data_IF_347972617445
#
_entry.id   IF_347972617445
#
_cell.length_a   1.000
_cell.length_b   1.000
_cell.length_c   1.000
_cell.angle_alpha   90.00
_cell.angle_beta   90.00
_cell.angle_gamma   90.00
#
_symmetry.space_group_name_H-M   'P 1'
#
loop_
_entity.id
_entity.type
_entity.pdbx_description
1 polymer ?
#
# COMPACT_ATOMS: atom_id res chain seq x y z
N UNK A 1 25.88 -14.94 -55.00
CA UNK A 1 27.02 -15.48 -55.09
C UNK A 1 28.07 -15.05 -53.15
N UNK A 2 28.22 -15.82 -52.83
CA UNK A 2 28.76 -17.01 -52.65
C UNK A 2 28.69 -17.47 -51.14
N UNK A 3 28.20 -18.59 -50.71
CA UNK A 3 27.89 -19.32 -49.18
C UNK A 3 29.37 -19.86 -49.23
N UNK A 4 30.07 -19.45 -48.11
CA UNK A 4 31.33 -20.00 -47.90
C UNK A 4 30.91 -20.84 -46.35
N UNK A 5 30.69 -22.37 -46.55
CA UNK A 5 30.74 -23.31 -45.61
C UNK A 5 32.16 -23.34 -45.41
N UNK A 6 32.96 -23.75 -44.73
CA UNK A 6 34.00 -24.36 -44.46
C UNK A 6 34.04 -25.62 -43.11
N UNK A 7 33.72 -26.76 -43.90
CA UNK A 7 33.63 -27.84 -42.62
C UNK A 7 35.07 -28.43 -42.74
N UNK A 8 35.31 -28.50 -41.84
CA UNK A 8 36.64 -29.20 -41.62
C UNK A 8 36.81 -29.86 -40.53
N UNK A 9 36.42 -31.03 -40.48
CA UNK A 9 36.74 -32.35 -39.37
C UNK A 9 38.21 -32.37 -38.90
N UNK A 10 38.62 -32.32 -37.49
CA UNK A 10 39.45 -33.63 -37.05
C UNK A 10 39.41 -33.48 -35.84
N UNK A 11 38.57 -34.47 -35.62
CA UNK A 11 39.27 -35.33 -34.08
C UNK A 11 39.88 -36.40 -35.00
N UNK A 12 40.75 -36.94 -33.88
CA UNK A 12 40.62 -38.07 -33.38
C UNK A 12 41.67 -37.63 -31.73
N UNK A 13 41.65 -38.67 -30.96
CA UNK A 13 42.00 -39.62 -30.12
C UNK A 13 41.43 -39.55 -28.55
N UNK A 14 40.70 -40.71 -28.22
CA UNK A 14 40.76 -41.31 -26.99
C UNK A 14 41.95 -40.81 -26.16
N UNK A 15 42.02 -40.68 -24.20
CA UNK A 15 42.45 -41.34 -23.53
C UNK A 15 41.26 -41.19 -22.23
N UNK A 16 40.46 -42.43 -22.32
CA UNK A 16 39.80 -43.03 -21.26
C UNK A 16 41.24 -43.06 -20.13
N UNK A 17 40.69 -42.34 -18.70
CA UNK A 17 41.29 -42.51 -17.52
C UNK A 17 40.24 -42.72 -16.59
N UNK A 18 39.59 -44.13 -16.26
CA UNK A 18 39.04 -43.96 -15.06
C UNK A 18 39.61 -43.86 -14.25
N UNK A 19 39.08 -43.23 -13.22
CA UNK A 19 40.02 -42.70 -11.99
C UNK A 19 38.65 -42.53 -11.36
N UNK A 20 38.21 -43.89 -10.58
CA UNK A 20 36.80 -43.99 -9.60
C UNK A 20 37.83 -43.28 -8.05
N UNK A 21 37.63 -42.08 -8.23
CA UNK A 21 37.21 -41.92 -6.60
C UNK A 21 36.06 -40.91 -6.26
N UNK A 22 35.12 -41.76 -5.22
CA UNK A 22 34.09 -41.69 -4.70
C UNK A 22 33.79 -40.01 -4.11
N UNK A 23 33.20 -39.19 -4.84
CA UNK A 23 32.70 -37.66 -3.64
C UNK A 23 31.35 -37.94 -3.18
N UNK A 24 31.26 -37.90 -2.10
CA UNK A 24 30.28 -37.68 -1.56
C UNK A 24 29.58 -36.59 -2.24
N UNK A 25 28.45 -36.92 -2.97
CA UNK A 25 27.19 -35.88 -3.17
C UNK A 25 26.47 -35.83 -1.90
N UNK A 26 27.11 -34.73 -0.77
CA UNK A 26 26.27 -33.93 0.46
C UNK A 26 26.32 -33.13 0.64
N UNK A 27 25.91 -32.37 -0.61
CA UNK A 27 26.21 -30.54 -0.22
C UNK A 27 25.31 -30.09 -1.13
N UNK A 28 24.01 -30.96 -1.89
CA UNK A 28 22.92 -30.14 -2.39
C UNK A 28 21.49 -29.70 -1.99
N UNK A 29 21.61 -30.51 -1.16
CA UNK A 29 20.38 -30.48 0.14
C UNK A 29 20.40 -29.20 0.83
N UNK A 30 21.38 -29.18 0.96
CA UNK A 30 21.95 -27.40 2.30
C UNK A 30 21.38 -26.38 1.71
N UNK A 31 21.61 -26.45 0.19
CA UNK A 31 21.72 -24.95 -0.57
C UNK A 31 20.22 -24.71 -1.24
N UNK A 32 19.36 -25.77 -1.07
CA UNK A 32 18.07 -25.39 -1.38
C UNK A 32 17.15 -25.51 -0.29
N UNK A 33 17.91 -25.58 1.32
CA UNK A 33 16.83 -25.14 2.56
C UNK A 33 17.25 -24.10 2.59
N UNK A 34 18.54 -23.12 2.24
CA UNK A 34 19.13 -22.16 2.80
C UNK A 34 17.95 -21.17 1.57
N UNK A 35 18.46 -21.68 0.31
CA UNK A 35 17.37 -20.62 -0.59
C UNK A 35 15.79 -20.39 -0.21
N UNK A 36 14.85 -21.41 0.07
CA UNK A 36 14.17 -21.99 0.77
C UNK A 36 13.36 -21.16 1.91
N UNK A 37 14.55 -20.91 2.79
CA UNK A 37 14.67 -19.95 3.97
C UNK A 37 14.60 -18.45 4.10
N UNK A 38 15.62 -18.29 2.92
CA UNK A 38 16.42 -16.89 3.10
C UNK A 38 14.69 -16.48 2.22
N UNK A 39 14.39 -16.78 1.12
CA UNK A 39 13.04 -16.94 0.28
C UNK A 39 11.70 -16.42 1.01
N UNK A 40 11.74 -17.17 1.67
CA UNK A 40 10.49 -17.38 3.41
C UNK A 40 10.73 -16.17 4.39
N UNK A 41 11.67 -15.44 4.59
CA UNK A 41 12.10 -14.91 5.55
C UNK A 41 11.94 -13.90 5.05
N UNK A 42 12.47 -13.09 3.51
CA UNK A 42 12.47 -12.17 2.73
C UNK A 42 10.81 -11.68 2.30
N UNK A 43 10.09 -12.89 2.02
CA UNK A 43 8.72 -12.53 2.12
C UNK A 43 7.86 -12.61 3.14
N UNK A 44 8.31 -12.46 4.55
CA UNK A 44 7.89 -12.35 5.83
C UNK A 44 8.07 -10.56 6.10
N UNK A 45 9.48 -10.09 5.53
CA UNK A 45 9.90 -9.25 5.92
C UNK A 45 9.45 -7.99 5.29
N UNK A 46 9.14 -8.31 3.77
CA UNK A 46 8.48 -7.38 2.82
C UNK A 46 6.89 -7.17 3.22
N UNK A 47 6.30 -8.50 3.82
CA UNK A 47 4.88 -8.38 4.33
C UNK A 47 5.20 -7.57 5.67
N UNK A 48 5.99 -7.51 6.27
CA UNK A 48 5.96 -6.79 7.62
C UNK A 48 5.91 -5.18 7.25
N UNK A 49 7.14 -4.76 6.05
CA UNK A 49 6.91 -3.76 5.76
C UNK A 49 5.89 -2.79 5.18
N UNK A 50 5.05 -4.06 4.21
CA UNK A 50 3.66 -3.32 3.62
C UNK A 50 2.50 -3.12 4.41
N UNK A 51 2.96 -3.72 5.51
CA UNK A 51 1.94 -4.01 7.28
C UNK A 51 2.09 -2.35 7.54
N UNK A 52 3.59 -2.14 7.72
CA UNK A 52 3.59 -1.08 8.63
C UNK A 52 3.41 0.01 7.87
N UNK A 53 3.37 0.32 5.97
CA UNK A 53 3.10 1.32 5.35
C UNK A 53 1.22 1.29 4.97
N UNK A 54 0.75 0.67 5.19
CA UNK A 54 -0.68 0.56 5.47
C UNK A 54 -1.29 0.93 6.75
N UNK A 55 -0.72 0.09 8.07
CA UNK A 55 -1.20 1.26 9.46
C UNK A 55 -0.58 2.49 9.22
N UNK A 56 0.21 2.87 8.76
CA UNK A 56 0.90 4.12 8.38
C UNK A 56 -0.69 5.40 7.66
N UNK A 57 -0.78 4.97 6.15
CA UNK A 57 -2.24 5.29 5.71
C UNK A 57 -3.26 4.88 6.66
N UNK A 58 -3.59 3.92 7.26
CA UNK A 58 -4.60 3.95 8.08
C UNK A 58 -5.02 5.00 8.98
N UNK A 59 -3.41 5.55 9.77
CA UNK A 59 -3.44 6.35 10.66
C UNK A 59 -3.36 7.90 10.19
N UNK A 60 -2.87 8.22 9.23
CA UNK A 60 -3.18 9.29 8.45
C UNK A 60 -4.82 9.48 8.21
N UNK A 61 -5.64 8.50 7.70
CA UNK A 61 -6.84 8.67 7.35
C UNK A 61 -7.34 8.90 8.62
N UNK A 62 -7.39 8.50 9.35
CA UNK A 62 -8.00 7.99 10.93
C UNK A 62 -8.40 9.40 11.00
N UNK A 63 -6.90 9.94 11.78
CA UNK A 63 -6.51 11.51 12.45
C UNK A 63 -7.43 12.67 11.49
N UNK A 64 -7.40 12.23 10.03
CA UNK A 64 -8.23 13.68 9.04
C UNK A 64 -9.72 13.19 9.59
N UNK A 65 -9.74 12.32 9.56
CA UNK A 65 -11.61 11.81 9.68
C UNK A 65 -11.88 12.21 10.65
N UNK A 66 -11.02 12.27 11.99
CA UNK A 66 -11.54 13.19 13.31
C UNK A 66 -11.51 14.48 13.50
N UNK A 67 -11.00 14.96 12.66
CA UNK A 67 -11.48 16.32 12.68
C UNK A 67 -12.48 16.66 11.49
N UNK A 68 -12.32 16.35 10.18
CA UNK A 68 -13.22 16.54 8.93
C UNK A 68 -14.74 16.13 10.10
N UNK A 69 -14.68 15.32 11.09
CA UNK A 69 -16.01 15.30 11.72
C UNK A 69 -16.93 16.08 11.95
N UNK A 70 -16.18 16.89 12.73
CA UNK A 70 -16.08 18.23 13.86
C UNK A 70 -16.71 19.39 12.41
N UNK A 71 -16.47 19.55 11.12
CA UNK A 71 -16.58 20.55 10.29
C UNK A 71 -18.32 19.99 9.46
N UNK A 72 -18.55 19.18 9.88
CA UNK A 72 -20.11 18.87 9.32
C UNK A 72 -21.41 18.72 10.35
N UNK A 73 -22.22 19.13 9.40
CA UNK A 73 -23.28 19.29 10.03
C UNK A 73 -24.32 17.96 9.67
N UNK A 74 -24.18 17.38 9.05
CA UNK A 74 -25.43 16.39 8.90
C UNK A 74 -24.96 15.22 9.70
N UNK A 75 -25.59 14.80 10.95
CA UNK A 75 -25.51 13.66 11.51
C UNK A 75 -25.49 12.06 11.24
N UNK A 76 -26.37 11.60 9.87
CA UNK A 76 -25.69 10.61 9.25
C UNK A 76 -24.32 10.76 8.38
N UNK A 77 -23.95 11.68 8.20
CA UNK A 77 -22.31 11.85 7.48
C UNK A 77 -21.81 11.90 8.72
N UNK A 78 -21.33 12.57 10.14
CA UNK A 78 -20.95 12.13 11.38
C UNK A 78 -20.44 10.63 11.64
N UNK A 79 -22.11 10.17 12.25
CA UNK A 79 -22.39 8.85 11.89
C UNK A 79 -21.17 7.85 11.42
N UNK A 80 -21.67 7.68 9.82
CA UNK A 80 -20.87 7.41 9.08
C UNK A 80 -19.45 7.32 9.20
N UNK A 81 -18.89 8.28 9.46
CA UNK A 81 -17.31 9.04 9.30
C UNK A 81 -17.04 8.32 10.70
N UNK A 82 -17.64 7.99 11.64
CA UNK A 82 -17.37 7.55 12.83
C UNK A 82 -17.33 5.97 13.42
N UNK A 83 -17.79 5.30 12.16
CA UNK A 83 -17.97 4.03 11.80
C UNK A 83 -16.85 3.54 11.02
N UNK A 84 -16.26 4.49 10.71
CA UNK A 84 -15.07 4.41 9.88
C UNK A 84 -13.72 3.96 10.47
N UNK A 85 -14.24 5.22 11.63
CA UNK A 85 -12.58 5.70 12.28
C UNK A 85 -12.55 4.77 13.67
N UNK A 86 -13.81 3.83 13.82
CA UNK A 86 -14.08 2.87 14.82
C UNK A 86 -13.60 2.05 13.93
N UNK A 87 -14.00 0.86 13.23
CA UNK A 87 -13.36 0.46 12.04
C UNK A 87 -11.35 -0.31 11.82
N UNK A 88 -11.27 1.56 11.69
CA UNK A 88 -9.75 1.76 11.75
C UNK A 88 -9.12 1.42 12.97
N UNK A 89 -9.76 1.85 14.18
CA UNK A 89 -9.40 2.08 15.04
C UNK A 89 -8.89 0.26 16.05
N UNK A 90 -10.15 -0.45 15.29
CA UNK A 90 -10.10 -1.77 15.82
C UNK A 90 -8.67 -2.72 14.78
N UNK A 91 -8.65 -2.07 13.66
CA UNK A 91 -7.52 -2.43 12.94
C UNK A 91 -5.85 -2.15 13.58
N UNK A 92 -5.98 -1.18 14.25
CA UNK A 92 -4.91 -0.62 14.93
C UNK A 92 -4.72 -1.12 16.62
N UNK A 93 -5.73 -1.66 16.84
CA UNK A 93 -5.34 -2.17 18.18
C UNK A 93 -5.19 -3.38 18.68
N UNK A 94 -5.30 -4.07 16.95
CA UNK A 94 -4.77 -5.77 16.93
C UNK A 94 -3.32 -5.79 16.82
N UNK A 95 -2.63 -7.29 17.57
CA UNK A 95 -1.20 -7.42 16.92
C UNK A 95 -1.19 -7.21 15.40
N UNK A 96 0.09 -6.46 15.54
CA UNK A 96 0.43 -6.24 13.84
C UNK A 96 0.86 -7.67 13.09
N UNK A 97 1.34 -8.65 13.82
CA UNK A 97 1.01 -9.93 13.75
C UNK A 97 0.28 -10.75 13.67
N UNK A 98 -0.70 -10.54 13.98
CA UNK A 98 -2.29 -11.15 13.65
C UNK A 98 -2.73 -11.06 12.70
N UNK A 99 -2.04 -11.91 11.19
CA UNK A 99 -2.59 -11.66 9.75
C UNK A 99 -4.13 -11.76 9.62
N UNK A 100 -4.75 -12.73 9.92
CA UNK A 100 -6.28 -13.02 10.04
C UNK A 100 -7.07 -12.03 10.34
N UNK A 101 -7.03 -11.85 11.68
CA UNK A 101 -7.80 -10.68 12.17
C UNK A 101 -8.01 -9.64 11.86
N UNK A 102 -6.72 -9.09 11.22
CA UNK A 102 -6.23 -7.73 10.65
C UNK A 102 -7.00 -7.75 9.14
N UNK A 103 -6.92 -8.79 8.33
CA UNK A 103 -7.64 -9.26 6.80
C UNK A 103 -8.63 -9.18 7.21
N UNK A 104 -9.74 -9.94 8.76
CA UNK A 104 -10.76 -9.59 8.59
C UNK A 104 -11.38 -8.48 9.38
N UNK A 105 -10.68 -7.59 9.88
CA UNK A 105 -11.56 -6.20 9.85
C UNK A 105 -11.09 -5.62 8.54
N UNK A 106 -10.27 -5.67 7.79
CA UNK A 106 -9.98 -4.99 6.57
C UNK A 106 -10.78 -4.99 5.68
N UNK A 107 -11.18 -6.64 5.42
CA UNK A 107 -12.54 -6.95 4.75
C UNK A 107 -13.56 -6.45 5.22
N UNK A 108 -14.46 -6.28 6.60
CA UNK A 108 -15.44 -5.30 7.43
C UNK A 108 -15.13 -3.52 6.55
N UNK A 109 -14.13 -3.53 6.56
CA UNK A 109 -13.72 -2.08 6.00
C UNK A 109 -14.35 -1.72 5.06
N UNK A 110 -13.89 -2.33 3.88
CA UNK A 110 -13.71 -2.73 2.68
C UNK A 110 -15.23 -2.82 2.37
N UNK A 111 -16.12 -4.17 3.11
CA UNK A 111 -17.50 -4.34 3.09
C UNK A 111 -18.74 -2.89 3.51
N UNK A 112 -18.06 -2.42 4.27
CA UNK A 112 -18.67 -0.79 4.59
C UNK A 112 -18.38 0.33 3.54
N UNK A 113 -17.43 0.42 3.00
CA UNK A 113 -17.09 0.87 1.40
C UNK A 113 -17.97 0.61 0.28
N UNK A 114 -18.73 -0.33 0.09
CA UNK A 114 -18.94 -1.32 -0.59
C UNK A 114 -20.50 -0.41 -0.67
N UNK A 115 -20.95 -1.04 0.63
CA UNK A 115 -22.80 -0.53 1.17
C UNK A 115 -22.71 1.43 1.25
N UNK A 116 -21.14 1.83 1.16
CA UNK A 116 -21.42 3.22 1.05
C UNK A 116 -20.75 3.95 0.12
N UNK A 117 -20.96 3.48 -1.53
CA UNK A 117 -19.89 3.74 -2.29
C UNK A 117 -19.25 5.18 -2.44
N UNK A 118 -20.30 6.28 -1.96
CA UNK A 118 -19.52 7.86 -2.05
C UNK A 118 -17.80 7.75 -1.21
N UNK A 119 -17.96 7.13 0.13
CA UNK A 119 -16.59 7.16 0.71
C UNK A 119 -15.70 6.17 -0.25
N UNK A 120 -15.69 5.44 -1.54
CA UNK A 120 -14.70 5.37 -2.79
C UNK A 120 -14.18 6.30 -3.37
N UNK A 121 -14.95 7.55 -3.21
CA UNK A 121 -15.35 8.72 -4.54
C UNK A 121 -14.08 9.64 -3.73
N UNK A 122 -12.95 9.60 -4.28
CA UNK A 122 -11.88 11.17 -4.05
C UNK A 122 -13.34 12.62 -4.08
N UNK A 123 -14.11 12.68 -5.61
CA UNK A 123 -15.11 13.45 -5.54
C UNK A 123 -15.72 13.58 -3.82
N UNK A 124 -16.15 12.73 -3.36
CA UNK A 124 -16.98 12.83 -1.50
C UNK A 124 -15.90 13.28 -1.00
N UNK A 125 -14.80 12.93 -0.70
CA UNK A 125 -14.15 13.54 0.06
C UNK A 125 -13.53 14.97 -0.36
N UNK A 126 -12.75 15.16 -1.23
CA UNK A 126 -12.95 16.48 -1.93
C UNK A 126 -14.18 17.59 -1.82
N UNK A 127 -15.17 17.24 -1.18
CA UNK A 127 -16.43 18.38 -1.42
C UNK A 127 -16.43 18.31 0.17
N UNK A 128 -16.55 17.44 1.26
CA UNK A 128 -16.27 18.05 2.31
C UNK A 128 -15.65 18.43 3.08
N UNK A 129 -13.91 18.72 2.31
CA UNK A 129 -13.39 19.63 2.86
C UNK A 129 -13.21 20.85 2.07
N UNK A 130 -13.80 21.04 0.82
CA UNK A 130 -14.15 22.28 -0.01
C UNK A 130 -15.33 23.24 0.89
N UNK A 131 -16.31 22.47 1.35
CA UNK A 131 -17.70 22.73 2.14
C UNK A 131 -16.86 23.38 3.33
N UNK A 132 -16.08 23.41 3.80
CA UNK A 132 -15.27 23.73 5.19
C UNK A 132 -14.61 25.02 5.03
N UNK A 133 -14.30 24.58 3.83
CA UNK A 133 -13.37 26.04 3.25
C UNK A 133 -14.50 27.46 2.90
N UNK A 134 -15.52 27.08 2.24
CA UNK A 134 -16.68 28.18 1.57
C UNK A 134 -17.00 28.70 3.46
N UNK A 135 -17.94 27.44 3.64
CA UNK A 135 -18.55 27.89 5.16
C UNK A 135 -17.66 28.71 6.27
N UNK A 136 -16.52 28.48 6.28
CA UNK A 136 -15.15 28.90 6.99
C UNK A 136 -14.45 30.07 6.68
N UNK A 137 -14.92 30.70 5.28
CA UNK A 137 -14.57 32.14 4.59
C UNK A 137 -13.28 31.66 4.49
N UNK A 138 -12.42 30.62 4.22
CA UNK A 138 -11.37 30.21 4.03
C UNK A 138 -10.51 30.14 2.36
N UNK A 139 -11.00 31.08 1.85
CA UNK A 139 -10.86 31.41 0.08
C UNK A 139 -9.51 31.09 -0.12
N UNK A 140 -8.38 30.90 0.64
CA UNK A 140 -6.72 30.88 0.10
C UNK A 140 -6.75 29.41 0.24
N UNK A 141 -7.09 28.74 1.27
CA UNK A 141 -7.15 27.56 1.66
C UNK A 141 -7.77 26.57 0.82
N UNK A 142 -8.81 27.28 -0.11
CA UNK A 142 -9.71 26.60 -0.87
C UNK A 142 -9.07 26.90 -2.56
N UNK A 143 -8.19 27.89 -2.86
CA UNK A 143 -7.36 27.61 -4.22
C UNK A 143 -6.44 27.20 -3.76
N UNK A 144 -5.93 26.79 -2.59
CA UNK A 144 -4.37 26.14 -2.23
C UNK A 144 -4.75 24.45 -2.83
N UNK A 145 -6.26 24.15 -2.26
CA UNK A 145 -6.73 22.86 -2.05
C UNK A 145 -6.83 22.53 -3.37
N UNK A 146 -7.45 23.19 -4.22
CA UNK A 146 -8.24 23.05 -5.53
C UNK A 146 -7.04 22.55 -6.82
N UNK A 147 -5.86 23.96 -6.26
CA UNK A 147 -4.74 23.87 -6.92
C UNK A 147 -4.08 22.47 -6.89
N UNK A 148 -3.66 21.46 -5.42
CA UNK A 148 -3.24 20.61 -5.08
C UNK A 148 -3.91 19.42 -6.02
N UNK A 149 -5.42 19.15 -5.85
CA UNK A 149 -6.46 18.55 -6.41
C UNK A 149 -5.76 18.47 -7.81
N UNK A 150 -5.63 19.23 -8.55
CA UNK A 150 -5.58 19.17 -9.98
C UNK A 150 -3.92 18.64 -9.95
N UNK A 151 -3.16 19.34 -9.94
CA UNK A 151 -1.49 18.83 -9.86
C UNK A 151 -1.16 17.85 -9.36
N UNK A 152 -2.51 16.92 -8.13
CA UNK A 152 -1.44 15.69 -7.60
C UNK A 152 -2.53 14.84 -7.55
N UNK A 153 -3.32 14.88 -8.49
CA UNK A 153 -4.19 13.54 -9.17
C UNK A 153 -3.44 12.29 -9.55
N UNK A 154 -2.22 12.59 -10.57
CA UNK A 154 -1.62 11.39 -10.83
C UNK A 154 -0.72 10.66 -9.74
N UNK A 155 -0.50 11.24 -8.54
CA UNK A 155 -0.18 10.74 -7.52
C UNK A 155 -1.20 9.76 -6.29
N UNK A 156 -2.23 10.41 -6.26
CA UNK A 156 -3.26 9.97 -5.51
C UNK A 156 -4.30 9.01 -5.93
N UNK A 157 -4.22 9.22 -7.21
CA UNK A 157 -5.51 8.13 -8.60
C UNK A 157 -6.73 8.57 -8.31
N UNK A 158 -6.95 7.28 -7.99
CA UNK A 158 -8.72 7.27 -7.17
C UNK A 158 -8.74 6.67 -5.90
N UNK A 159 -7.98 6.65 -4.73
CA UNK A 159 -7.53 6.31 -3.33
C UNK A 159 -7.89 6.91 -2.39
N UNK A 160 -9.11 7.36 -1.60
CA UNK A 160 -9.09 8.10 -0.42
C UNK A 160 -8.16 7.89 0.82
N UNK A 161 -7.36 6.76 0.82
CA UNK A 161 -6.21 6.74 1.55
C UNK A 161 -4.62 7.32 1.23
N UNK A 162 -4.40 7.07 -0.14
CA UNK A 162 -3.18 7.87 -0.59
C UNK A 162 -3.39 9.36 -0.82
N UNK A 163 -4.91 9.70 -1.54
CA UNK A 163 -5.22 11.33 -1.15
C UNK A 163 -5.05 11.86 0.20
N UNK A 164 -5.30 11.02 1.31
CA UNK A 164 -5.33 11.86 2.65
C UNK A 164 -3.41 11.70 3.02
N UNK A 165 -2.66 10.89 2.33
CA UNK A 165 -1.71 10.40 2.59
C UNK A 165 -0.68 11.80 1.59
N UNK A 166 -1.28 12.01 0.76
CA UNK A 166 -0.53 13.10 -0.20
C UNK A 166 -0.70 14.77 0.35
N UNK A 167 -2.31 14.40 0.77
CA UNK A 167 -2.53 16.08 1.46
C UNK A 167 -1.71 16.25 2.98
N UNK A 168 -1.21 15.22 3.75
CA UNK A 168 -0.40 15.04 5.44
C UNK A 168 1.41 15.46 4.58
N UNK A 169 1.36 15.24 3.42
CA UNK A 169 2.96 14.94 2.62
C UNK A 169 3.08 16.95 2.62
N UNK A 170 1.91 17.53 2.52
CA UNK A 170 1.96 18.83 2.23
C UNK A 170 1.56 19.92 3.36
N UNK A 171 2.70 20.56 4.40
CA UNK A 171 2.74 21.15 5.49
C UNK A 171 1.25 22.68 5.14
N UNK A 172 0.95 22.92 4.29
CA UNK A 172 -0.24 23.72 4.04
C UNK A 172 -1.23 22.54 4.66
N UNK A 173 -1.22 21.59 4.37
CA UNK A 173 -2.42 20.92 5.42
C UNK A 173 -2.73 20.23 6.35
N UNK A 174 -1.84 20.49 7.13
CA UNK A 174 -1.72 20.13 8.71
C UNK A 174 -2.92 19.89 9.44
N UNK A 175 -3.11 21.30 9.14
CA UNK A 175 -4.72 21.37 9.80
C UNK A 175 -5.83 20.58 9.67
N UNK A 176 -5.75 19.75 8.65
CA UNK A 176 -6.67 18.92 8.03
C UNK A 176 -6.62 17.53 9.44
N UNK A 177 -5.35 17.50 9.96
CA UNK A 177 -4.98 16.18 10.86
C UNK A 177 -4.82 16.93 12.57
N UNK A 178 -4.74 17.99 12.51
CA UNK A 178 -5.04 18.85 14.06
C UNK A 178 -6.05 18.60 14.71
N UNK A 179 -6.53 16.86 15.05
CA UNK A 179 -7.63 16.88 16.28
C UNK A 179 -7.36 16.99 17.33
#
# INVERSE_FOLDING_TARGET
MIESEVDTNAEPIYNNYENGNSVPRKQVSVNQHQKKEIKQEQRKDNNKQQRKDRFYYYSIFKNALSNIKNWINSSTTKDNINSIIQKISFIQDVDPNNVDDIKKIEADLIKHFEQNIEFKSIKYWSELIKDYFKKSNKLNDLKDFEKFMSFKQPIYGASPLILFGALKEDRQFDYIFAA
#
